data_IF_913763794426
#
_entry.id   IF_913763794426
#
_cell.length_a   1.000
_cell.length_b   1.000
_cell.length_c   1.000
_cell.angle_alpha   90.00
_cell.angle_beta   90.00
_cell.angle_gamma   90.00
#
_symmetry.space_group_name_H-M   'P 1'
#
loop_
_entity.id
_entity.type
_entity.pdbx_description
1 polymer ?
#
# COMPACT_ATOMS: atom_id res chain seq x y z
N UNK A 1 -81.54 -33.90 -12.17
CA UNK A 1 -81.21 -32.78 -12.78
C UNK A 1 -80.05 -32.44 -11.33
N UNK A 2 -79.21 -31.67 -11.31
CA UNK A 2 -77.83 -31.66 -10.69
C UNK A 2 -76.29 -32.62 -11.37
N UNK A 3 -75.81 -32.19 -12.18
CA UNK A 3 -74.51 -32.91 -12.65
C UNK A 3 -73.69 -31.67 -11.32
N UNK A 4 -72.40 -32.41 -10.88
CA UNK A 4 -71.97 -31.56 -9.94
C UNK A 4 -70.08 -31.66 -10.61
N UNK A 5 -69.85 -30.71 -11.63
CA UNK A 5 -68.63 -30.54 -12.22
C UNK A 5 -67.23 -30.41 -11.15
N UNK A 6 -66.26 -31.03 -10.90
CA UNK A 6 -64.96 -30.70 -10.44
C UNK A 6 -63.77 -29.98 -11.46
N UNK A 7 -63.74 -28.87 -11.03
CA UNK A 7 -62.50 -28.18 -11.43
C UNK A 7 -61.18 -29.27 -11.01
N UNK A 8 -59.90 -29.20 -11.70
CA UNK A 8 -58.71 -29.70 -11.38
C UNK A 8 -58.04 -27.65 -11.05
N UNK A 9 -57.54 -27.49 -9.98
CA UNK A 9 -56.96 -26.31 -9.87
C UNK A 9 -55.57 -26.70 -10.08
N UNK A 10 -54.74 -26.01 -11.28
CA UNK A 10 -53.46 -25.33 -12.01
C UNK A 10 -52.94 -24.79 -10.47
N UNK A 11 -51.75 -25.83 -10.22
CA UNK A 11 -50.99 -24.64 -9.24
C UNK A 11 -49.54 -24.32 -10.14
N UNK A 12 -49.25 -23.01 -10.52
CA UNK A 12 -47.93 -22.91 -11.29
C UNK A 12 -46.81 -23.18 -10.80
N UNK A 13 -45.69 -24.41 -11.28
CA UNK A 13 -44.65 -24.74 -11.17
C UNK A 13 -44.01 -23.41 -11.73
N UNK A 14 -43.65 -22.77 -10.08
CA UNK A 14 -42.27 -21.68 -10.30
C UNK A 14 -40.85 -22.39 -10.52
N UNK A 15 -40.38 -22.37 -10.83
CA UNK A 15 -38.73 -22.54 -11.75
C UNK A 15 -38.26 -21.41 -10.45
N UNK A 16 -37.72 -22.24 -9.39
CA UNK A 16 -36.77 -21.62 -8.63
C UNK A 16 -35.65 -21.56 -9.38
N UNK A 17 -34.71 -20.97 -9.62
CA UNK A 17 -33.60 -20.67 -10.25
C UNK A 17 -32.82 -20.63 -8.91
N UNK A 18 -31.81 -21.61 -8.76
CA UNK A 18 -30.60 -21.37 -7.59
C UNK A 18 -29.46 -21.19 -8.11
N UNK A 19 -29.54 -20.12 -8.07
CA UNK A 19 -28.27 -19.49 -8.59
C UNK A 19 -27.01 -19.82 -7.29
N UNK A 20 -26.44 -20.37 -7.94
CA UNK A 20 -25.11 -20.71 -7.39
C UNK A 20 -24.29 -19.80 -6.80
N UNK A 21 -24.10 -19.29 -6.28
CA UNK A 21 -22.75 -18.12 -6.17
C UNK A 21 -21.66 -18.59 -6.88
N UNK A 22 -20.99 -18.01 -8.19
CA UNK A 22 -19.59 -18.69 -8.66
C UNK A 22 -18.80 -18.69 -7.57
N UNK A 23 -18.40 -19.75 -7.12
CA UNK A 23 -16.82 -19.79 -6.53
C UNK A 23 -15.84 -18.94 -7.22
N UNK A 24 -15.36 -18.02 -7.34
CA UNK A 24 -14.48 -17.29 -7.48
C UNK A 24 -12.94 -18.36 -6.47
N UNK A 25 -12.27 -18.56 -7.83
CA UNK A 25 -11.68 -20.03 -7.71
C UNK A 25 -10.07 -19.41 -7.39
N UNK A 26 -9.69 -18.59 -6.11
CA UNK A 26 -8.56 -17.91 -5.61
C UNK A 26 -7.74 -18.69 -6.51
N UNK A 27 -6.48 -17.59 -7.75
CA UNK A 27 -5.50 -17.93 -8.57
C UNK A 27 -4.25 -17.39 -8.26
N UNK A 28 -3.58 -18.75 -7.52
CA UNK A 28 -1.67 -18.14 -7.45
C UNK A 28 -1.62 -17.55 -8.95
N UNK A 29 -0.90 -16.30 -8.13
CA UNK A 29 -0.32 -15.37 -8.83
C UNK A 29 1.66 -15.16 -8.44
N UNK A 30 2.14 -15.73 -7.52
CA UNK A 30 2.93 -15.77 -7.49
C UNK A 30 4.52 -16.80 -8.07
N UNK A 31 5.62 -16.62 -8.29
CA UNK A 31 6.27 -17.02 -8.09
C UNK A 31 7.38 -16.89 -6.44
N UNK A 32 7.46 -18.02 -5.66
CA UNK A 32 8.11 -17.75 -4.49
C UNK A 32 9.44 -18.05 -4.40
N UNK A 33 10.29 -17.36 -3.83
CA UNK A 33 11.79 -17.16 -3.88
C UNK A 33 11.83 -16.99 -2.21
N UNK A 34 12.75 -18.25 -1.66
CA UNK A 34 12.76 -18.53 -0.15
C UNK A 34 14.35 -17.53 0.45
N UNK A 35 14.63 -16.86 1.50
CA UNK A 35 16.08 -15.62 1.46
C UNK A 35 15.56 -15.96 3.12
N UNK A 36 17.12 -16.40 3.74
CA UNK A 36 17.59 -16.27 5.08
C UNK A 36 19.01 -15.52 5.06
N UNK A 37 18.70 -13.92 4.21
CA UNK A 37 19.89 -12.84 4.09
C UNK A 37 19.31 -12.18 5.16
N UNK A 38 20.46 -11.88 5.90
CA UNK A 38 20.37 -10.86 6.84
C UNK A 38 21.39 -9.56 6.53
N UNK A 39 20.76 -8.56 6.54
CA UNK A 39 21.58 -6.76 5.69
C UNK A 39 21.87 -6.14 6.71
N UNK A 40 23.11 -5.43 7.35
CA UNK A 40 23.00 -4.59 8.75
C UNK A 40 24.04 -3.50 8.02
N UNK A 41 23.56 -2.02 8.56
CA UNK A 41 24.77 -1.37 8.75
C UNK A 41 25.36 -1.03 9.84
N UNK A 42 26.49 -0.85 10.32
CA UNK A 42 27.70 -0.74 11.40
C UNK A 42 26.80 -0.26 12.69
N UNK A 43 26.53 1.30 11.90
CA UNK A 43 26.03 2.25 12.73
C UNK A 43 24.36 1.96 13.07
N UNK A 44 23.55 1.60 12.48
CA UNK A 44 22.21 1.00 12.70
C UNK A 44 22.18 0.09 13.91
N UNK A 45 21.19 0.49 14.64
CA UNK A 45 20.72 -0.72 15.56
C UNK A 45 19.75 -1.58 15.34
N UNK A 46 19.48 -1.61 14.10
CA UNK A 46 18.20 -2.94 13.26
C UNK A 46 19.30 -3.63 12.67
N UNK A 47 18.53 -4.35 11.84
CA UNK A 47 18.98 -5.40 11.20
C UNK A 47 17.50 -5.96 10.10
N UNK A 48 17.66 -5.50 9.21
CA UNK A 48 17.23 -5.80 8.06
C UNK A 48 17.11 -7.48 7.36
N UNK A 49 16.02 -8.56 7.16
CA UNK A 49 16.13 -9.99 6.65
C UNK A 49 15.11 -9.84 5.86
N UNK A 50 15.56 -10.67 4.94
CA UNK A 50 15.25 -10.79 3.69
C UNK A 50 14.55 -12.43 4.19
N UNK A 51 13.13 -12.28 3.90
CA UNK A 51 12.48 -13.51 4.28
C UNK A 51 12.19 -14.28 2.77
N UNK A 52 10.94 -13.70 2.25
CA UNK A 52 11.42 -14.02 0.80
C UNK A 52 10.64 -13.02 -0.42
N UNK A 53 10.57 -13.34 -1.71
CA UNK A 53 10.64 -12.87 -3.32
C UNK A 53 9.67 -13.26 -3.58
N UNK A 54 7.95 -12.40 -3.58
CA UNK A 54 7.03 -13.18 -4.67
C UNK A 54 7.41 -12.34 -5.81
N UNK A 55 7.18 -12.83 -6.87
CA UNK A 55 7.75 -12.64 -8.31
C UNK A 55 6.02 -12.51 -8.82
N UNK A 56 5.41 -11.63 -8.84
CA UNK A 56 4.06 -11.43 -8.88
C UNK A 56 3.63 -12.06 -10.71
N UNK A 57 2.81 -12.39 -11.25
CA UNK A 57 2.37 -12.68 -12.92
C UNK A 57 1.90 -11.54 -13.04
N UNK A 58 2.12 -11.07 -14.34
CA UNK A 58 2.24 -9.78 -15.28
C UNK A 58 0.79 -10.09 -15.39
N UNK A 59 -0.71 -10.44 -15.43
CA UNK A 59 -1.77 -11.35 -15.78
C UNK A 59 -2.49 -10.29 -15.79
N UNK A 60 -3.87 -10.44 -16.03
CA UNK A 60 -5.19 -9.57 -16.08
C UNK A 60 -6.01 -10.75 -15.94
N UNK A 61 -6.48 -10.43 -14.84
CA UNK A 61 -7.78 -11.71 -14.11
C UNK A 61 -8.95 -10.47 -13.91
N UNK A 62 -9.93 -10.85 -14.63
CA UNK A 62 -11.39 -10.41 -13.67
C UNK A 62 -10.76 -9.07 -14.28
N UNK A 63 -10.38 -8.33 -15.28
CA UNK A 63 -10.45 -7.01 -15.70
C UNK A 63 -9.20 -6.00 -15.31
N UNK A 64 -8.57 -6.52 -14.43
CA UNK A 64 -7.30 -6.20 -13.33
C UNK A 64 -6.06 -6.64 -13.71
N UNK A 65 -4.89 -5.68 -13.62
CA UNK A 65 -3.72 -5.93 -14.07
C UNK A 65 -3.32 -6.56 -12.99
N UNK A 66 -2.36 -7.31 -12.25
CA UNK A 66 -1.36 -7.80 -11.20
C UNK A 66 -0.44 -6.96 -11.61
N UNK A 67 -0.13 -5.96 -11.79
CA UNK A 67 1.23 -4.76 -12.02
C UNK A 67 0.17 -3.65 -11.16
N UNK A 68 1.24 -2.34 -11.83
CA UNK A 68 1.23 -1.27 -11.39
C UNK A 68 0.99 -1.33 -10.06
N UNK A 69 1.76 -1.09 -9.26
CA UNK A 69 0.88 -1.67 -7.72
C UNK A 69 1.65 -0.44 -6.68
N UNK A 70 1.04 0.23 -6.05
CA UNK A 70 1.55 2.03 -5.65
C UNK A 70 1.10 1.91 -4.27
N UNK A 71 0.53 0.73 -3.60
CA UNK A 71 0.36 0.72 -2.74
C UNK A 71 -0.16 -0.40 -2.08
N UNK A 72 0.00 -0.58 -0.29
CA UNK A 72 -0.28 -2.27 0.52
C UNK A 72 -0.59 -1.49 1.46
N UNK A 73 -1.62 -2.30 2.13
CA UNK A 73 -1.99 -2.14 3.06
C UNK A 73 -2.48 -4.17 3.95
N UNK A 74 -2.30 -4.78 5.01
CA UNK A 74 -2.69 -5.90 5.86
C UNK A 74 -4.11 -5.86 6.29
N UNK A 75 -5.02 -6.68 6.00
CA UNK A 75 -6.14 -6.37 6.96
C UNK A 75 -6.11 -7.66 8.19
N UNK A 76 -5.75 -7.95 9.00
CA UNK A 76 -6.03 -9.02 10.09
C UNK A 76 -6.86 -9.63 10.31
N UNK A 77 -8.00 -8.53 10.62
CA UNK A 77 -9.14 -8.96 10.50
C UNK A 77 -9.86 -10.37 9.59
N UNK A 78 -9.44 -9.66 8.38
CA UNK A 78 -10.17 -10.45 6.95
C UNK A 78 -9.04 -11.22 6.24
N UNK A 79 -8.17 -11.38 6.92
CA UNK A 79 -6.72 -12.04 6.84
C UNK A 79 -6.12 -11.62 5.03
N UNK A 80 -6.17 -10.70 5.06
CA UNK A 80 -6.19 -9.93 3.48
C UNK A 80 -4.97 -8.93 3.11
N UNK A 81 -4.61 -9.07 1.78
CA UNK A 81 -3.60 -8.12 1.46
C UNK A 81 -3.53 -6.99 0.63
N UNK A 82 -4.60 -5.77 0.65
CA UNK A 82 -5.02 -4.95 -0.38
C UNK A 82 -4.19 -4.46 -0.64
N UNK A 83 -3.64 -4.49 -1.97
CA UNK A 83 -2.70 -4.18 -3.35
C UNK A 83 -3.46 -2.76 -3.92
N UNK A 84 -3.03 -1.52 -3.54
CA UNK A 84 -3.56 -0.40 -4.61
C UNK A 84 -2.76 -0.13 -5.79
N UNK A 85 -3.24 -0.21 -7.13
CA UNK A 85 -2.68 0.21 -7.65
C UNK A 85 -3.17 1.88 -8.70
N UNK A 86 -1.98 2.65 -8.97
CA UNK A 86 -1.68 3.87 -9.21
C UNK A 86 -2.95 4.19 -10.22
N UNK A 87 -3.75 2.99 -11.17
CA UNK A 87 -4.80 3.29 -12.12
C UNK A 87 -6.15 3.14 -11.64
N UNK A 88 -6.42 3.25 -10.24
CA UNK A 88 -7.31 3.60 -9.17
C UNK A 88 -8.15 2.24 -9.40
N UNK A 89 -7.53 1.20 -8.85
CA UNK A 89 -8.53 -0.18 -8.17
C UNK A 89 -7.61 -1.00 -7.10
N UNK A 90 -8.07 -1.53 -6.78
CA UNK A 90 -7.44 -2.33 -5.69
C UNK A 90 -7.74 -3.77 -6.07
N UNK A 91 -6.55 -5.03 -5.76
CA UNK A 91 -6.69 -6.05 -5.37
C UNK A 91 -6.84 -6.34 -4.29
N UNK A 92 -7.11 -7.76 -3.96
CA UNK A 92 -7.66 -8.53 -2.53
C UNK A 92 -7.04 -9.54 -2.82
N UNK A 93 -5.23 -9.84 -1.93
CA UNK A 93 -4.74 -10.49 -1.97
C UNK A 93 -4.31 -11.14 -0.86
N UNK A 94 -3.97 -12.67 -0.95
CA UNK A 94 -3.75 -13.47 0.30
C UNK A 94 -2.45 -14.11 -0.07
N UNK A 95 -1.73 -13.41 0.78
CA UNK A 95 -0.23 -14.40 0.90
C UNK A 95 -0.38 -15.52 1.66
N UNK A 96 0.36 -16.78 1.59
CA UNK A 96 -0.17 -18.06 2.26
C UNK A 96 1.52 -18.55 3.15
N UNK A 97 0.86 -18.74 4.13
CA UNK A 97 2.38 -19.36 4.43
C UNK A 97 2.20 -20.61 5.75
N UNK A 98 3.24 -21.39 5.14
CA UNK A 98 3.30 -22.55 6.36
C UNK A 98 4.83 -22.50 6.70
N UNK A 99 4.91 -22.91 8.19
CA UNK A 99 5.73 -22.65 9.12
C UNK A 99 6.55 -21.48 9.38
N UNK A 100 5.68 -20.06 9.04
CA UNK A 100 6.02 -18.50 8.80
C UNK A 100 7.00 -18.32 7.64
N UNK A 101 7.04 -19.06 6.65
CA UNK A 101 7.51 -19.37 5.06
C UNK A 101 6.72 -18.89 4.55
N UNK A 102 6.47 -17.55 3.78
CA UNK A 102 5.53 -17.49 2.57
C UNK A 102 5.56 -18.21 1.56
N UNK A 103 4.57 -18.69 0.80
CA UNK A 103 4.44 -20.15 0.26
C UNK A 103 3.54 -19.93 -1.25
N UNK A 104 2.68 -18.46 -1.05
CA UNK A 104 1.73 -18.21 -2.30
C UNK A 104 1.55 -16.95 -2.08
N UNK A 105 0.93 -16.66 -3.06
CA UNK A 105 0.06 -15.21 -2.99
C UNK A 105 -1.00 -15.33 -4.10
N UNK A 106 -2.02 -15.36 -3.67
CA UNK A 106 -3.14 -15.60 -4.23
C UNK A 106 -4.43 -14.12 -4.84
N UNK A 107 -4.46 -14.36 -6.19
CA UNK A 107 -5.49 -13.53 -6.44
C UNK A 107 -6.84 -13.69 -6.10
N UNK A 108 -7.51 -13.10 -5.27
CA UNK A 108 -9.03 -13.39 -4.96
C UNK A 108 -10.00 -12.43 -5.98
N UNK A 109 -9.68 -11.03 -6.06
CA UNK A 109 -11.20 -10.70 -6.50
C UNK A 109 -9.99 -8.85 -6.78
N UNK A 110 -10.64 -8.26 -7.70
CA UNK A 110 -10.46 -6.60 -7.97
C UNK A 110 -11.52 -5.98 -7.67
N UNK A 111 -11.47 -4.82 -7.73
CA UNK A 111 -12.35 -3.68 -7.22
C UNK A 111 -12.23 -2.42 -8.28
N UNK A 112 -12.35 -1.69 -8.84
CA UNK A 112 -12.21 -0.42 -9.42
C UNK A 112 -12.29 0.65 -8.21
N UNK A 113 -11.50 1.88 -7.77
CA UNK A 113 -12.45 2.72 -7.22
C UNK A 113 -13.20 3.76 -7.83
N UNK A 114 -14.31 4.13 -6.98
CA UNK A 114 -15.39 4.66 -7.62
C UNK A 114 -15.74 5.84 -6.74
N UNK A 115 -16.31 7.00 -7.58
CA UNK A 115 -16.29 8.67 -7.22
C UNK A 115 -17.71 8.24 -6.11
N UNK A 116 -18.44 8.97 -5.22
CA UNK A 116 -19.75 9.37 -4.80
C UNK A 116 -20.71 9.15 -6.16
N UNK A 117 -20.65 9.20 -6.79
CA UNK A 117 -21.71 8.65 -8.07
C UNK A 117 -21.64 7.42 -8.78
N UNK A 118 -20.64 6.59 -8.01
CA UNK A 118 -20.03 5.24 -8.31
C UNK A 118 -19.61 4.82 -9.34
N UNK A 119 -19.04 6.24 -10.05
CA UNK A 119 -18.55 5.82 -11.09
C UNK A 119 -16.66 5.55 -11.10
N UNK A 120 -16.14 4.66 -11.55
CA UNK A 120 -15.08 4.13 -11.93
C UNK A 120 -14.51 5.61 -11.71
N UNK A 121 -13.28 5.94 -11.09
CA UNK A 121 -12.01 6.84 -11.13
C UNK A 121 -11.15 6.52 -12.67
N UNK A 122 -10.62 7.99 -13.34
CA UNK A 122 -10.12 8.03 -14.35
C UNK A 122 -9.10 8.88 -14.35
N UNK A 123 -8.08 8.80 -15.69
CA UNK A 123 -7.19 10.09 -15.59
C UNK A 123 -6.45 10.37 -14.09
N UNK A 124 -6.58 11.61 -14.33
CA UNK A 124 -5.91 12.37 -12.86
C UNK A 124 -6.60 12.10 -11.60
N UNK A 125 -7.86 11.78 -11.78
CA UNK A 125 -8.40 10.98 -10.51
C UNK A 125 -8.14 9.69 -10.25
N UNK A 126 -7.85 8.88 -11.31
CA UNK A 126 -6.95 7.35 -10.30
C UNK A 126 -5.76 7.29 -10.07
N UNK A 127 -5.13 8.23 -10.11
CA UNK A 127 -4.03 8.50 -9.55
C UNK A 127 -3.76 8.60 -7.83
N UNK A 128 -3.78 7.07 -7.62
CA UNK A 128 -3.75 6.77 -6.54
C UNK A 128 -1.80 6.05 -5.70
N UNK A 129 -1.71 6.23 -4.43
CA UNK A 129 -0.63 6.53 -4.49
C UNK A 129 -0.91 5.26 -3.39
N UNK A 130 -0.13 5.89 -1.61
CA UNK A 130 -0.24 5.09 -0.66
C UNK A 130 -1.65 4.40 0.04
N UNK A 131 -1.46 3.47 0.45
CA UNK A 131 -2.45 3.03 1.27
C UNK A 131 -2.44 2.79 2.63
N UNK A 132 -3.40 2.75 3.15
CA UNK A 132 -3.40 2.37 4.67
C UNK A 132 -5.62 1.70 5.38
N UNK A 133 -5.00 1.00 6.12
CA UNK A 133 -6.19 0.17 6.58
C UNK A 133 -6.80 0.69 7.85
N UNK A 134 -8.12 1.16 8.18
CA UNK A 134 -8.23 1.43 9.30
C UNK A 134 -9.29 0.44 9.77
N UNK A 135 -9.22 0.06 11.39
CA UNK A 135 -10.37 -0.69 11.47
C UNK A 135 -9.59 -2.28 11.30
N UNK A 136 -8.70 -2.59 10.50
CA UNK A 136 -8.44 -3.96 10.05
C UNK A 136 -7.54 -4.72 11.03
N UNK A 137 -7.39 -4.71 12.16
CA UNK A 137 -6.98 -5.17 13.35
C UNK A 137 -7.77 -4.67 14.67
N UNK A 138 -9.37 -4.78 14.66
CA UNK A 138 -10.16 -4.21 16.08
C UNK A 138 -10.81 -6.12 16.35
N UNK A 139 -10.59 -6.97 15.48
CA UNK A 139 -11.32 -8.07 15.85
C UNK A 139 -12.82 -8.02 15.14
N UNK A 140 -13.27 -7.22 14.31
CA UNK A 140 -14.30 -7.18 13.55
C UNK A 140 -14.25 -7.36 12.28
N UNK A 141 -14.85 -8.12 11.96
CA UNK A 141 -14.75 -8.50 10.35
C UNK A 141 -15.46 -7.85 9.49
N UNK A 142 -15.68 -7.25 8.48
CA UNK A 142 -16.22 -6.39 7.58
C UNK A 142 -16.51 -4.81 7.68
N UNK A 143 -15.69 -4.68 9.07
CA UNK A 143 -16.02 -2.98 9.18
C UNK A 143 -14.62 -2.74 8.70
N UNK A 144 -13.88 -2.79 7.93
CA UNK A 144 -12.61 -2.83 7.63
C UNK A 144 -12.41 -1.35 6.68
N UNK A 145 -11.70 -0.11 6.33
CA UNK A 145 -11.55 0.62 6.07
C UNK A 145 -10.63 1.00 5.30
N UNK A 146 -10.29 1.41 3.97
CA UNK A 146 -8.89 1.98 3.62
C UNK A 146 -8.89 3.51 3.25
N UNK A 147 -7.62 4.06 3.74
CA UNK A 147 -7.42 5.74 3.43
C UNK A 147 -6.16 5.65 2.03
N UNK A 148 -6.86 6.58 1.39
CA UNK A 148 -5.97 6.35 0.08
C UNK A 148 -5.69 7.42 0.12
N UNK A 149 -3.79 7.98 -0.54
CA UNK A 149 -3.71 9.58 -0.80
C UNK A 149 -4.00 9.28 -2.31
N UNK A 150 -4.28 10.15 -2.79
CA UNK A 150 -3.90 10.68 -4.35
C UNK A 150 -2.56 11.44 -4.88
N UNK A 151 -2.37 11.16 -6.16
CA UNK A 151 -1.51 11.68 -6.61
C UNK A 151 -2.45 12.98 -7.53
N UNK A 152 -1.73 14.44 -8.06
CA UNK A 152 -2.21 15.26 -8.97
C UNK A 152 -3.46 15.74 -8.84
N UNK A 153 -4.25 15.58 -8.31
CA UNK A 153 -5.63 16.02 -7.08
C UNK A 153 -5.47 15.59 -5.74
N UNK A 154 -4.08 16.43 -5.15
CA UNK A 154 -3.91 15.86 -3.77
C UNK A 154 -5.37 15.96 -2.60
N UNK A 155 -5.78 14.38 -2.51
CA UNK A 155 -7.01 14.13 -0.91
C UNK A 155 -6.21 12.74 -0.88
N UNK A 156 -6.82 13.28 0.69
CA UNK A 156 -7.05 11.90 1.19
C UNK A 156 -8.17 11.30 1.55
N UNK A 157 -8.82 10.30 0.49
CA UNK A 157 -10.28 9.33 0.78
C UNK A 157 -10.61 8.07 1.70
N UNK A 158 -11.34 8.24 2.26
CA UNK A 158 -11.89 6.58 3.13
C UNK A 158 -12.54 5.74 1.97
N UNK A 159 -12.52 4.81 1.62
CA UNK A 159 -13.16 3.92 0.69
C UNK A 159 -13.69 2.88 1.88
N UNK A 160 -14.78 1.95 1.40
CA UNK A 160 -15.13 0.08 1.88
C UNK A 160 -13.77 -0.32 0.74
N UNK A 161 -13.45 -1.68 1.31
CA UNK A 161 -12.70 -2.61 0.47
C UNK A 161 -13.17 -3.00 -0.71
N UNK A 162 -14.56 -2.88 -1.02
CA UNK A 162 -14.71 -2.90 -2.44
C UNK A 162 -15.03 -2.07 -3.10
N UNK A 163 -13.83 -0.64 -3.09
CA UNK A 163 -13.42 0.45 -3.63
C UNK A 163 -15.07 1.42 -3.94
N UNK A 164 -15.24 1.34 -3.07
CA UNK A 164 -17.15 2.46 -3.04
C UNK A 164 -16.66 3.69 -1.63
N UNK A 165 -16.14 4.75 -2.58
CA UNK A 165 -16.03 5.92 -2.15
C UNK A 165 -16.82 6.28 -0.32
N UNK A 166 -16.48 6.30 0.62
CA UNK A 166 -17.15 7.05 2.13
C UNK A 166 -16.94 8.33 2.11
N UNK A 167 -15.87 8.97 2.24
CA UNK A 167 -15.68 10.17 2.56
C UNK A 167 -14.06 10.77 2.20
N UNK A 168 -14.33 12.31 1.93
CA UNK A 168 -13.04 12.92 1.79
C UNK A 168 -12.39 13.38 2.80
N UNK A 169 -11.70 13.10 3.08
CA UNK A 169 -10.90 13.68 4.43
C UNK A 169 -10.00 14.66 4.16
N UNK A 170 -10.00 15.96 4.77
CA UNK A 170 -9.42 17.39 4.83
C UNK A 170 -8.18 17.26 5.02
N UNK A 171 -7.18 17.95 4.44
CA UNK A 171 -6.02 17.67 4.53
C UNK A 171 -5.70 19.05 5.17
N UNK A 172 -3.95 19.34 5.86
CA UNK A 172 -3.72 20.58 6.26
C UNK A 172 -3.65 21.73 4.96
N UNK A 173 -3.82 22.87 5.05
CA UNK A 173 -3.74 23.57 4.47
C UNK A 173 -3.07 23.72 2.82
N UNK A 174 -1.47 23.71 3.44
CA UNK A 174 -0.14 23.02 2.84
C UNK A 174 -0.58 22.04 1.78
N UNK A 175 -1.15 21.46 2.29
CA UNK A 175 -0.91 19.94 0.99
C UNK A 175 -2.31 20.07 0.31
N UNK A 176 -3.60 20.92 0.59
CA UNK A 176 -4.58 20.76 0.17
C UNK A 176 -4.85 21.52 -1.50
N UNK A 177 -3.59 22.22 -1.78
CA UNK A 177 -3.30 23.04 -2.95
C UNK A 177 -2.18 22.27 -3.65
N UNK A 178 -2.41 21.72 -5.00
CA UNK A 178 -1.29 21.17 -6.16
C UNK A 178 -0.43 22.52 -6.70
N UNK A 179 -0.86 23.43 -6.27
CA UNK A 179 0.71 25.13 -6.29
C UNK A 179 1.44 24.78 -5.59
N UNK A 180 1.68 23.98 -4.52
CA UNK A 180 2.10 24.08 -3.43
C UNK A 180 3.37 23.08 -3.74
N UNK A 181 3.36 22.32 -4.55
CA UNK A 181 4.04 21.10 -4.83
C UNK A 181 5.06 21.35 -6.07
N UNK A 182 6.23 20.64 -5.74
CA UNK A 182 7.39 20.78 -7.06
C UNK A 182 6.58 20.29 -8.72
N UNK A 183 5.57 19.28 -7.96
CA UNK A 183 5.08 19.26 -9.41
C UNK A 183 3.16 18.58 -9.41
N UNK A 184 2.91 18.30 -10.55
CA UNK A 184 1.57 18.02 -10.41
C UNK A 184 1.70 16.12 -10.01
N UNK A 185 2.73 15.55 -10.64
CA UNK A 185 3.17 14.04 -10.39
C UNK A 185 3.91 14.31 -9.51
N UNK A 186 4.28 15.13 -8.27
CA UNK A 186 5.29 14.87 -7.37
C UNK A 186 4.32 15.40 -6.68
N UNK A 187 2.97 14.44 -5.73
CA UNK A 187 2.28 15.01 -4.64
C UNK A 187 2.20 14.30 -3.85
N UNK A 188 0.89 14.16 -3.23
CA UNK A 188 1.01 13.03 -1.75
C UNK A 188 1.56 11.67 -1.96
N UNK A 189 2.47 11.17 -1.40
CA UNK A 189 2.18 9.83 -1.93
C UNK A 189 2.81 8.94 -0.82
N UNK A 190 2.76 9.28 -0.03
CA UNK A 190 2.61 7.79 1.24
C UNK A 190 1.26 8.47 2.13
N UNK A 191 0.89 7.12 3.12
CA UNK A 191 -0.06 7.70 4.31
C UNK A 191 -0.05 6.37 5.41
N UNK A 192 -0.20 6.80 6.37
CA UNK A 192 0.21 5.83 7.50
C UNK A 192 -0.96 5.94 8.74
N UNK A 193 -1.35 5.18 9.51
CA UNK A 193 -1.63 5.51 11.05
C UNK A 193 -0.78 5.55 12.13
N UNK A 194 -0.61 6.53 12.64
CA UNK A 194 -0.22 6.60 14.13
C UNK A 194 -0.65 6.71 15.65
N UNK A 195 -0.90 5.71 16.43
CA UNK A 195 -1.31 5.56 17.70
C UNK A 195 -1.87 6.88 18.24
N UNK A 196 -0.68 8.14 18.64
CA UNK A 196 -0.80 8.98 19.12
C UNK A 196 -1.14 10.07 18.37
N UNK A 197 -0.62 10.32 16.87
CA UNK A 197 -0.87 11.60 15.97
C UNK A 197 -1.79 11.46 14.74
N UNK A 198 -2.53 9.92 15.20
CA UNK A 198 -3.44 9.51 14.03
C UNK A 198 -2.91 9.90 12.74
N UNK A 199 -3.98 9.58 11.35
CA UNK A 199 -3.49 9.63 9.69
C UNK A 199 -1.89 10.77 9.91
N UNK A 200 -1.49 9.92 9.33
CA UNK A 200 0.32 10.84 9.21
C UNK A 200 0.28 10.53 7.69
N UNK A 201 0.28 11.42 6.86
CA UNK A 201 1.02 11.88 4.99
C UNK A 201 1.69 12.80 4.82
N UNK A 202 2.47 12.38 3.25
CA UNK A 202 3.82 13.19 3.01
C UNK A 202 3.85 13.03 1.53
N UNK A 203 4.40 14.13 1.40
CA UNK A 203 4.49 14.47 -0.69
C UNK A 203 5.41 13.75 -0.80
N UNK A 204 5.90 13.43 -2.22
CA UNK A 204 7.09 12.61 -2.46
C UNK A 204 7.66 13.23 -2.54
N UNK A 205 8.23 15.20 -2.85
CA UNK A 205 8.98 15.75 -2.68
C UNK A 205 8.86 16.91 -1.70
N UNK A 206 9.92 17.78 -1.29
CA UNK A 206 9.42 18.81 -0.56
C UNK A 206 8.74 19.82 -1.05
N UNK A 207 7.74 20.78 -0.24
CA UNK A 207 6.27 21.37 -1.04
C UNK A 207 7.54 22.82 -1.48
N UNK A 208 7.25 23.69 -2.17
CA UNK A 208 7.78 24.52 -2.96
C UNK A 208 8.01 25.75 -1.97
N UNK A 209 7.34 26.09 -0.77
CA UNK A 209 7.52 26.92 0.15
C UNK A 209 8.82 26.33 1.05
N UNK A 210 8.84 24.79 1.39
CA UNK A 210 10.03 24.41 2.24
C UNK A 210 11.50 24.78 1.46
N UNK A 211 12.66 24.80 2.16
CA UNK A 211 13.78 25.37 2.13
C UNK A 211 14.60 24.55 1.32
N UNK A 212 15.32 24.40 0.14
CA UNK A 212 15.71 23.13 -0.23
C UNK A 212 17.18 22.51 0.70
N UNK A 213 16.45 22.00 1.60
CA UNK A 213 17.79 21.52 2.86
C UNK A 213 17.52 19.74 2.97
N UNK A 214 17.57 19.56 1.68
CA UNK A 214 17.64 18.21 1.66
C UNK A 214 16.27 17.47 2.32
N UNK A 215 15.52 17.71 3.12
CA UNK A 215 14.36 17.00 3.42
C UNK A 215 13.17 17.71 3.06
N UNK A 216 11.96 16.79 2.82
CA UNK A 216 10.67 16.98 3.52
C UNK A 216 9.56 16.80 4.49
N UNK A 217 8.77 17.23 4.74
CA UNK A 217 7.89 17.21 5.82
C UNK A 217 7.24 16.14 5.65
N UNK A 218 6.61 15.68 6.76
CA UNK A 218 5.36 14.58 7.19
C UNK A 218 4.69 14.98 8.09
N UNK A 219 3.27 15.21 7.47
CA UNK A 219 2.42 15.68 8.12
C UNK A 219 1.14 15.01 9.09
N UNK A 220 0.88 15.50 10.03
CA UNK A 220 -0.55 14.87 10.56
C UNK A 220 -1.66 15.44 10.35
N UNK A 221 -3.20 15.14 10.03
CA UNK A 221 -4.28 15.95 9.47
C UNK A 221 -4.78 17.23 11.06
N UNK A 222 -3.74 17.42 12.21
CA UNK A 222 -4.04 18.59 12.71
C UNK A 222 -3.32 19.58 12.97
N UNK A 223 -2.32 19.83 11.67
CA UNK A 223 -1.34 20.38 11.07
C UNK A 223 -0.35 20.49 11.69
N UNK A 224 0.29 19.76 12.43
CA UNK A 224 1.59 19.11 13.19
C UNK A 224 2.49 18.26 12.12
N UNK A 225 3.94 18.76 12.10
CA UNK A 225 4.68 18.68 10.70
C UNK A 225 6.34 18.11 11.63
N UNK A 226 6.95 17.33 11.03
CA UNK A 226 8.08 17.16 11.13
C UNK A 226 8.75 16.76 10.20
N UNK A 227 10.14 17.32 10.29
CA UNK A 227 10.90 16.87 9.06
C UNK A 227 11.53 15.40 8.91
N UNK A 228 11.70 15.29 7.69
CA UNK A 228 12.25 13.91 6.88
C UNK A 228 13.17 14.09 6.26
N UNK A 229 14.26 14.22 7.21
CA UNK A 229 15.60 14.42 6.16
C UNK A 229 15.97 12.98 5.23
N UNK A 230 15.99 13.28 3.82
CA UNK A 230 16.62 12.67 2.81
C UNK A 230 17.62 11.93 3.05
N UNK A 231 18.18 10.63 2.91
CA UNK A 231 19.24 9.88 3.02
C UNK A 231 19.88 10.39 1.77
N UNK A 232 19.30 10.63 0.69
CA UNK A 232 20.24 10.80 -0.78
C UNK A 232 19.57 12.39 -0.65
N UNK A 233 20.58 13.29 -0.72
CA UNK A 233 20.45 14.93 -0.33
C UNK A 233 19.82 15.59 -1.93
N UNK A 234 20.38 14.93 -2.79
CA UNK A 234 19.85 15.24 -4.25
C UNK A 234 18.84 14.58 -5.19
N UNK A 235 18.61 13.56 -4.51
CA UNK A 235 17.25 12.92 -5.63
C UNK A 235 16.36 11.70 -4.40
N UNK A 236 16.40 12.14 -3.03
CA UNK A 236 15.67 10.88 -1.99
C UNK A 236 13.94 12.09 -2.53
N UNK A 237 13.03 10.70 -2.02
CA UNK A 237 12.00 11.39 -2.32
C UNK A 237 11.30 10.19 -1.30
N UNK A 238 10.09 10.52 -0.82
CA UNK A 238 9.22 9.69 0.30
C UNK A 238 8.53 8.67 -0.93
N UNK A 239 8.47 7.49 -0.67
CA UNK A 239 7.77 6.72 -1.34
C UNK A 239 6.76 6.06 -0.70
N UNK A 240 7.17 5.07 0.51
CA UNK A 240 5.94 4.65 1.62
C UNK A 240 6.00 4.97 3.02
N UNK A 241 5.16 4.77 3.68
CA UNK A 241 5.26 4.92 4.99
C UNK A 241 4.11 3.45 5.94
N UNK A 242 4.34 2.67 6.60
CA UNK A 242 3.95 1.99 7.94
C UNK A 242 4.52 2.38 9.61
N UNK A 243 3.62 2.32 10.18
CA UNK A 243 3.63 1.71 11.57
C UNK A 243 3.87 0.70 12.01
N UNK A 244 4.65 0.94 13.11
CA UNK A 244 5.83 -0.22 13.65
C UNK A 244 4.95 -0.42 14.94
N UNK A 245 5.24 -1.82 15.28
CA UNK A 245 4.83 -2.33 16.49
C UNK A 245 5.06 -1.25 17.72
N UNK A 246 5.97 -0.41 17.65
CA UNK A 246 6.26 0.51 19.20
C UNK A 246 5.47 1.91 19.05
N UNK A 247 4.59 2.04 17.81
CA UNK A 247 3.94 3.44 16.89
C UNK A 247 5.33 4.30 16.81
N UNK A 248 6.46 3.62 16.60
CA UNK A 248 7.06 4.16 15.59
C UNK A 248 6.80 4.01 14.22
N UNK A 249 7.53 4.63 13.34
CA UNK A 249 6.89 4.51 11.77
C UNK A 249 7.73 4.08 11.08
N UNK A 250 8.03 3.20 9.95
CA UNK A 250 9.34 2.71 9.23
C UNK A 250 8.70 3.85 7.47
N UNK A 251 9.76 4.76 7.16
CA UNK A 251 9.98 5.61 5.95
C UNK A 251 10.63 4.89 4.89
N UNK A 252 9.87 4.38 3.46
CA UNK A 252 10.38 4.02 2.34
C UNK A 252 11.02 5.49 1.48
N UNK A 253 12.21 5.37 1.46
CA UNK A 253 13.38 6.89 0.88
C UNK A 253 13.63 5.88 -0.44
N UNK A 254 13.39 6.72 -1.70
CA UNK A 254 13.59 5.97 -3.16
C UNK A 254 14.51 7.15 -3.62
N UNK A 255 15.64 7.07 -4.27
CA UNK A 255 16.72 7.69 -5.23
C UNK A 255 17.12 7.55 -6.32
N UNK A 256 16.39 8.34 -7.30
CA UNK A 256 16.52 8.15 -8.69
C UNK A 256 18.15 8.89 -8.92
N UNK A 257 19.58 8.06 -9.78
CA UNK A 257 20.57 8.07 -9.53
C UNK A 257 20.85 9.26 -11.22
N UNK A 258 19.97 10.46 -11.35
CA UNK A 258 19.96 11.24 -12.93
C UNK A 258 19.93 10.74 -14.02
N UNK A 259 21.13 10.24 -14.83
CA UNK A 259 21.16 10.18 -16.25
C UNK A 259 21.49 8.52 -15.91
N UNK A 260 21.97 8.21 -14.88
CA UNK A 260 22.37 6.35 -14.88
C UNK A 260 20.93 5.31 -13.66
N UNK A 261 20.63 4.57 -14.27
CA UNK A 261 19.61 3.99 -13.71
C UNK A 261 19.81 3.57 -12.28
N UNK A 262 20.37 3.80 -11.48
CA UNK A 262 20.89 3.70 -10.00
C UNK A 262 19.47 4.10 -9.68
N UNK A 263 18.61 3.46 -8.85
CA UNK A 263 17.84 3.56 -7.88
C UNK A 263 18.72 3.33 -6.76
N UNK A 264 18.29 3.94 -5.43
CA UNK A 264 19.30 3.87 -4.03
C UNK A 264 17.61 3.90 -3.31
N UNK A 265 17.64 2.61 -2.80
CA UNK A 265 16.54 2.26 -2.05
C UNK A 265 16.43 2.44 -0.23
N UNK A 266 16.70 3.72 0.57
CA UNK A 266 16.79 3.18 2.32
C UNK A 266 15.53 3.34 2.81
N UNK A 267 15.66 2.46 3.36
CA UNK A 267 14.79 2.20 5.02
C UNK A 267 14.84 2.96 6.03
N UNK A 268 14.33 3.65 6.54
CA UNK A 268 14.18 4.55 7.82
C UNK A 268 13.53 4.10 8.94
N UNK A 269 13.86 4.47 10.10
CA UNK A 269 13.30 4.10 11.20
C UNK A 269 12.36 5.76 11.86
N UNK A 270 11.56 6.29 12.49
CA UNK A 270 10.67 7.40 12.38
C UNK A 270 10.68 7.49 13.90
N UNK A 271 11.38 8.04 14.92
CA UNK A 271 10.19 8.14 15.84
C UNK A 271 9.32 9.59 16.57
N UNK A 272 8.12 9.87 16.31
CA UNK A 272 7.52 11.42 16.67
C UNK A 272 7.46 11.62 17.79
N UNK A 273 7.91 12.38 17.76
CA UNK A 273 7.73 13.62 19.14
C UNK A 273 6.87 14.68 19.33
N UNK A 274 6.55 15.56 20.07
CA UNK A 274 5.28 16.02 20.22
C UNK A 274 6.15 17.68 19.00
N UNK A 275 7.51 18.12 18.86
CA UNK A 275 7.82 18.97 18.01
C UNK A 275 9.24 18.69 17.18
N UNK A 276 9.54 17.14 17.05
CA UNK A 276 10.83 16.76 16.84
C UNK A 276 10.26 15.36 16.17
N UNK A 277 11.25 15.18 15.71
CA UNK A 277 11.53 13.72 15.23
C UNK A 277 13.02 12.97 15.41
N UNK A 278 13.06 11.54 15.89
CA UNK A 278 14.01 10.99 15.79
C UNK A 278 14.41 9.96 14.49
N UNK A 279 15.04 10.10 13.54
CA UNK A 279 15.27 9.23 12.24
C UNK A 279 16.40 8.48 12.39
N UNK A 280 16.24 7.28 11.99
CA UNK A 280 17.69 6.58 11.74
C UNK A 280 17.54 5.58 10.29
N UNK A 281 18.26 5.49 9.91
CA UNK A 281 18.79 4.45 8.55
C UNK A 281 19.12 3.13 9.21
N UNK A 282 17.85 2.35 9.11
CA UNK A 282 18.39 1.43 9.32
C UNK A 282 18.65 0.49 8.22
N UNK A 283 18.57 1.12 6.91
CA UNK A 283 19.74 0.31 5.95
C UNK A 283 19.51 1.24 4.63
N UNK A 284 20.55 1.13 3.39
CA UNK A 284 20.49 1.44 2.27
C UNK A 284 20.80 0.68 0.96
N UNK A 285 19.89 0.01 0.40
CA UNK A 285 20.17 -1.11 -0.68
C UNK A 285 20.75 -0.17 -2.10
N UNK A 286 22.11 -0.62 -2.28
CA UNK A 286 22.62 -0.42 -2.89
C UNK A 286 22.60 -0.76 -4.29
N UNK A 287 23.53 -0.11 -5.43
CA UNK A 287 23.31 -0.69 -7.01
C UNK A 287 23.11 -1.72 -6.98
N UNK A 288 24.30 -2.65 -6.33
CA UNK A 288 24.62 -4.03 -6.50
C UNK A 288 23.49 -4.93 -5.65
N UNK A 289 22.40 -4.53 -5.32
CA UNK A 289 21.34 -5.17 -4.25
C UNK A 289 20.12 -5.95 -5.58
N UNK A 290 20.52 -5.87 -6.32
CA UNK A 290 19.78 -7.03 -7.66
C UNK A 290 18.21 -5.79 -7.33
N UNK A 291 17.06 -7.19 -6.73
CA UNK A 291 15.95 -6.92 -7.23
C UNK A 291 15.57 -5.90 -5.80
N UNK A 292 16.44 -5.91 -4.60
CA UNK A 292 16.19 -5.01 -3.85
C UNK A 292 16.84 -3.52 -3.99
N UNK A 293 17.31 -3.31 -5.24
CA UNK A 293 17.27 -1.90 -5.68
C UNK A 293 16.23 -2.01 -6.94
N UNK A 294 15.04 -2.25 -6.70
CA UNK A 294 14.02 -2.07 -7.62
C UNK A 294 13.10 -0.72 -7.54
N UNK A 295 12.28 0.02 -8.61
CA UNK A 295 11.75 1.39 -8.02
C UNK A 295 10.55 0.74 -6.86
N UNK A 296 10.86 0.35 -5.64
CA UNK A 296 9.58 0.31 -4.68
C UNK A 296 8.66 1.34 -4.96
N UNK A 297 7.58 1.17 -4.19
CA UNK A 297 6.67 1.92 -4.49
C UNK A 297 5.84 2.34 -2.48
N UNK A 298 5.69 1.32 -2.29
CA UNK A 298 5.48 1.08 -0.53
C UNK A 298 5.56 -0.03 0.00
N UNK A 299 5.51 0.26 1.65
CA UNK A 299 5.27 -0.68 2.32
C UNK A 299 4.16 -0.52 3.58
N UNK A 300 3.94 -2.00 3.88
CA UNK A 300 3.29 -2.00 4.69
C UNK A 300 3.48 -3.02 5.96
N UNK A 301 3.18 -2.85 6.92
CA UNK A 301 3.48 -3.98 8.55
C UNK A 301 2.53 -5.06 7.98
N UNK A 302 2.69 -6.25 8.31
CA UNK A 302 2.33 -7.34 8.29
C UNK A 302 1.62 -8.00 10.10
N UNK A 303 2.29 -8.52 10.31
CA UNK A 303 2.66 -9.53 11.84
C UNK A 303 4.11 -9.04 12.58
N UNK A 304 3.66 -8.26 14.03
CA UNK A 304 4.97 -8.38 14.61
C UNK A 304 5.73 -7.83 13.84
N UNK A 305 7.04 -7.61 14.19
CA UNK A 305 8.51 -7.33 12.96
C UNK A 305 8.51 -7.64 11.79
N UNK A 306 7.21 -8.01 11.01
CA UNK A 306 7.37 -8.28 9.57
C UNK A 306 6.64 -7.58 8.34
N UNK A 307 6.80 -7.43 7.42
CA UNK A 307 6.46 -6.14 6.60
C UNK A 307 6.67 -6.66 5.18
N UNK A 308 5.80 -6.18 4.44
CA UNK A 308 5.95 -6.61 2.94
C UNK A 308 6.23 -4.84 2.47
N UNK A 309 7.23 -4.89 1.26
CA UNK A 309 7.16 -3.78 0.11
C UNK A 309 6.79 -3.97 -1.34
N UNK A 310 6.04 -3.73 -2.38
CA UNK A 310 6.08 -3.69 -3.53
C UNK A 310 6.74 -2.47 -4.10
N UNK A 311 7.45 -3.39 -5.64
CA UNK A 311 7.42 -2.57 -6.38
C UNK A 311 7.08 -2.03 -7.56
N UNK A 312 6.96 -0.65 -8.57
CA UNK A 312 6.11 -0.96 -9.99
C UNK A 312 7.05 -1.43 -10.96
N UNK A 313 6.31 -1.87 -12.11
CA UNK A 313 7.10 -2.73 -13.36
C UNK A 313 7.58 -1.40 -14.40
N UNK A 314 6.69 -0.09 -13.89
CA UNK A 314 6.88 0.72 -14.77
C UNK A 314 5.76 0.69 -15.93
N UNK A 315 4.90 -0.09 -15.85
CA UNK A 315 4.69 -0.83 -17.56
C UNK A 315 5.46 -1.07 -18.27
N UNK A 316 6.95 -1.51 -17.96
CA UNK A 316 7.90 -1.91 -18.72
C UNK A 316 7.78 -3.34 -18.94
N UNK A 317 7.79 -4.06 -20.14
CA UNK A 317 7.27 -5.41 -20.57
C UNK A 317 8.29 -6.53 -20.18
N UNK A 318 9.19 -6.26 -19.40
CA UNK A 318 10.57 -7.09 -18.91
C UNK A 318 10.67 -6.96 -17.24
N UNK A 319 10.04 -5.55 -16.96
CA UNK A 319 9.84 -6.20 -15.43
C UNK A 319 8.98 -6.71 -14.72
N UNK A 320 8.82 -6.72 -13.12
CA UNK A 320 7.99 -8.20 -12.56
C UNK A 320 8.27 -6.65 -11.67
N UNK A 321 6.52 -6.99 -10.84
CA UNK A 321 6.02 -6.56 -10.07
C UNK A 321 6.57 -7.58 -8.85
N UNK A 322 7.01 -6.88 -8.08
CA UNK A 322 7.51 -8.02 -6.60
C UNK A 322 7.31 -7.69 -5.43
N UNK A 323 6.64 -8.57 -4.27
CA UNK A 323 6.07 -8.37 -3.25
C UNK A 323 7.26 -9.16 -1.86
N UNK A 324 7.80 -8.11 -1.48
CA UNK A 324 9.35 -8.63 -0.77
C UNK A 324 8.65 -8.60 0.67
N UNK A 325 8.95 -9.87 1.24
CA UNK A 325 8.45 -10.36 2.47
C UNK A 325 9.93 -9.98 3.68
N UNK A 326 9.83 -9.66 4.84
CA UNK A 326 11.20 -9.55 5.42
C UNK A 326 10.82 -8.97 7.12
N UNK A 327 11.54 -8.99 7.75
CA UNK A 327 11.48 -8.24 9.48
C UNK A 327 12.52 -7.62 9.27
N UNK A 328 12.23 -6.89 10.04
CA UNK A 328 13.67 -5.34 10.99
C UNK A 328 13.17 -5.78 12.34
N UNK A 329 14.66 -6.57 12.63
CA UNK A 329 14.96 -6.96 14.09
C UNK A 329 15.63 -5.60 14.56
N UNK A 330 15.51 -5.52 15.81
CA UNK A 330 16.95 -4.39 16.87
C UNK A 330 18.22 -5.83 17.16
N UNK A 331 19.09 -5.04 17.13
CA UNK A 331 20.61 -6.07 17.20
C UNK A 331 20.56 -6.10 18.29
N UNK A 332 20.91 -7.20 18.57
CA UNK A 332 20.86 -7.70 20.41
C UNK A 332 22.60 -6.73 20.78
N UNK A 333 22.21 -6.03 22.17
CA UNK A 333 23.39 -5.37 22.84
C UNK A 333 24.52 -6.57 22.40
N UNK A 334 25.56 -6.48 22.63
CA UNK A 334 26.90 -6.99 22.72
C UNK A 334 27.57 -6.89 24.04
#
# INVERSE_FOLDING_TARGET
MILRFLLPILVPLTWLLITFPSVSIAESIAEIEQFDSTYSNEASLYEFNLLAIAVLSNLTIDGFKVSELSGLAWDEDENLLYALSDNGYLLHLRPLFDDNKMTDVLFLKGYSLRDKNKRALRYKESDSEGLVVKHGNNGIQGDSRLIICFERIPRLVEYNTDGAMLAGIPLPAELSDIRNYQGENKSLEAVTIHGKFGIITGPEHPLISQPANNALDIYSLDGRHWNFPVHNEHYGALAGMTTMPDDGMLALERAYGGIFPATEITLHRILLGEDKSEINTIYTFDTDAGILNENFEDITRFRGDTYFMVNDDNNHPLKRTTLVYFSINKKQAK
#
